data_IF_812718803137
#
_entry.id   IF_812718803137
#
_cell.length_a   1.000
_cell.length_b   1.000
_cell.length_c   1.000
_cell.angle_alpha   90.00
_cell.angle_beta   90.00
_cell.angle_gamma   90.00
#
_symmetry.space_group_name_H-M   'P 1'
#
loop_
_entity.id
_entity.type
_entity.pdbx_description
1 polymer ?
#
# COMPACT_ATOMS: atom_id res chain seq x y z
N UNK A 1 67.82 -25.93 24.37
CA UNK A 1 69.24 -24.90 24.41
C UNK A 1 68.81 -24.14 22.84
N UNK A 2 67.91 -22.73 23.17
CA UNK A 2 69.18 -21.53 23.49
C UNK A 2 68.83 -20.78 21.30
N UNK A 3 67.72 -20.01 21.76
CA UNK A 3 67.25 -18.81 22.08
C UNK A 3 65.69 -18.74 22.02
N UNK A 4 64.50 -19.40 22.92
CA UNK A 4 64.40 -18.69 24.59
C UNK A 4 64.43 -17.16 24.62
N UNK A 5 63.21 -16.42 24.84
CA UNK A 5 62.60 -15.49 25.12
C UNK A 5 63.02 -13.91 23.67
N UNK A 6 61.99 -13.72 23.19
CA UNK A 6 61.80 -12.12 23.29
C UNK A 6 60.26 -11.90 22.14
N UNK A 7 59.34 -12.83 21.87
CA UNK A 7 58.22 -12.96 20.86
C UNK A 7 57.09 -13.34 22.03
N UNK A 8 57.66 -14.03 22.70
CA UNK A 8 56.13 -14.58 23.67
C UNK A 8 55.89 -13.40 24.81
N UNK A 9 55.56 -12.27 24.45
CA UNK A 9 54.90 -11.22 24.89
C UNK A 9 54.77 -10.55 24.07
N UNK A 10 53.43 -10.37 23.53
CA UNK A 10 51.95 -9.83 23.14
C UNK A 10 50.72 -11.05 22.77
N UNK A 11 50.69 -12.07 23.72
CA UNK A 11 49.86 -12.85 23.90
C UNK A 11 48.86 -11.94 24.91
N UNK A 12 48.04 -11.05 24.57
CA UNK A 12 46.44 -10.59 25.67
C UNK A 12 46.32 -8.88 24.85
N UNK A 13 44.74 -9.41 24.85
CA UNK A 13 43.73 -8.63 24.38
C UNK A 13 43.95 -8.30 22.78
N UNK A 14 43.54 -9.03 21.73
CA UNK A 14 42.30 -8.35 21.18
C UNK A 14 41.36 -9.54 21.03
N UNK A 15 40.34 -10.12 22.10
CA UNK A 15 39.21 -10.77 21.93
C UNK A 15 38.00 -10.08 21.24
N UNK A 16 37.01 -10.10 20.68
CA UNK A 16 35.55 -9.98 20.38
C UNK A 16 35.91 -8.39 19.28
N UNK A 17 35.75 -8.69 17.76
CA UNK A 17 34.67 -8.38 17.52
C UNK A 17 34.42 -8.67 16.02
N UNK A 18 34.02 -10.19 15.32
CA UNK A 18 33.44 -10.76 14.50
C UNK A 18 32.27 -10.35 14.28
N UNK A 19 31.81 -9.12 14.02
CA UNK A 19 30.14 -8.63 13.91
C UNK A 19 29.57 -9.61 12.73
N UNK A 20 28.82 -10.64 13.11
CA UNK A 20 28.04 -10.96 12.31
C UNK A 20 26.62 -10.30 12.97
N UNK A 21 26.43 -9.68 12.49
CA UNK A 21 24.82 -9.28 12.42
C UNK A 21 24.04 -10.00 12.37
N UNK A 22 23.64 -10.39 13.09
CA UNK A 22 22.43 -11.65 13.33
C UNK A 22 21.27 -10.59 13.44
N UNK A 23 20.97 -9.99 12.07
CA UNK A 23 19.62 -9.75 11.53
C UNK A 23 18.31 -10.44 12.36
N UNK A 24 18.01 -10.24 13.36
CA UNK A 24 16.99 -10.92 14.58
C UNK A 24 16.50 -10.07 13.08
N UNK A 25 15.47 -10.98 12.37
CA UNK A 25 13.60 -10.19 12.20
C UNK A 25 13.30 -10.48 13.46
N UNK A 26 12.49 -9.17 13.36
CA UNK A 26 11.77 -8.60 14.05
C UNK A 26 10.51 -9.30 13.62
N UNK A 27 10.25 -10.45 13.79
CA UNK A 27 8.77 -10.83 14.02
C UNK A 27 8.12 -9.49 15.11
N UNK A 28 7.38 -8.67 14.36
CA UNK A 28 6.62 -8.10 14.41
C UNK A 28 5.94 -8.60 15.92
N UNK A 29 6.52 -8.01 16.94
CA UNK A 29 6.18 -8.40 18.47
C UNK A 29 4.24 -8.10 18.22
N UNK A 30 3.26 -8.77 18.21
CA UNK A 30 2.13 -7.83 18.94
C UNK A 30 2.08 -7.30 19.97
N UNK A 31 2.63 -6.02 20.20
CA UNK A 31 2.17 -5.47 21.21
C UNK A 31 1.04 -5.64 21.50
N UNK A 32 0.47 -5.76 22.76
CA UNK A 32 -1.06 -6.29 23.29
C UNK A 32 -1.93 -5.12 22.59
N UNK A 33 -2.84 -5.59 21.58
CA UNK A 33 -3.95 -4.98 21.01
C UNK A 33 -4.87 -6.16 21.04
N UNK A 34 -6.04 -5.83 22.40
CA UNK A 34 -7.05 -6.29 21.91
C UNK A 34 -8.29 -5.16 21.19
N UNK A 35 -7.39 -4.19 20.28
CA UNK A 35 -7.65 -3.43 18.93
C UNK A 35 -8.69 -3.93 18.01
N UNK A 36 -9.33 -3.13 17.53
CA UNK A 36 -10.68 -3.72 16.48
C UNK A 36 -9.40 -4.66 15.60
N UNK A 37 -9.73 -5.77 14.96
CA UNK A 37 -8.74 -6.38 14.40
C UNK A 37 -9.10 -5.38 13.00
N UNK A 38 -7.69 -4.78 12.84
CA UNK A 38 -7.33 -4.32 11.10
C UNK A 38 -7.16 -4.91 9.83
N UNK A 39 -7.73 -5.48 8.64
CA UNK A 39 -7.60 -5.93 7.67
C UNK A 39 -6.67 -5.12 6.74
N UNK A 40 -6.09 -6.10 6.13
CA UNK A 40 -5.28 -4.55 4.71
C UNK A 40 -6.03 -5.44 3.62
N UNK A 41 -6.98 -4.65 2.75
CA UNK A 41 -6.95 -5.38 1.73
C UNK A 41 -6.68 -5.00 0.42
N UNK A 42 -5.86 -5.46 -0.65
CA UNK A 42 -5.42 -4.93 -2.07
C UNK A 42 -6.55 -4.80 -2.92
N UNK A 43 -6.56 -3.46 -3.11
CA UNK A 43 -6.82 -2.92 -4.63
C UNK A 43 -7.41 -4.68 -5.51
N UNK A 44 -8.49 -4.16 -6.50
CA UNK A 44 -8.25 -4.98 -7.53
C UNK A 44 -7.16 -4.28 -8.58
N UNK A 45 -6.83 -5.97 -8.95
CA UNK A 45 -6.08 -5.62 -10.42
C UNK A 45 -4.63 -4.68 -9.87
N UNK A 46 -4.48 -4.72 -9.12
CA UNK A 46 -3.06 -3.65 -8.32
C UNK A 46 -3.56 -1.93 -8.42
N UNK A 47 -4.40 -1.70 -8.59
CA UNK A 47 -5.29 -0.65 -8.76
C UNK A 47 -4.75 0.74 -7.94
N UNK A 48 -3.85 1.75 -8.47
CA UNK A 48 -3.88 2.84 -7.72
C UNK A 48 -4.75 4.10 -7.47
N UNK A 49 -3.72 4.56 -6.39
CA UNK A 49 -4.82 5.64 -5.67
C UNK A 49 -6.27 5.43 -5.50
N UNK A 50 -6.24 4.22 -4.72
CA UNK A 50 -7.47 3.86 -4.35
C UNK A 50 -8.26 4.65 -3.44
N UNK A 51 -9.79 5.34 -3.59
CA UNK A 51 -10.75 6.39 -2.88
C UNK A 51 -11.75 5.41 -2.61
N UNK A 52 -12.07 5.14 -1.49
CA UNK A 52 -13.71 4.72 -0.80
C UNK A 52 -14.51 4.82 -0.16
N UNK A 53 -15.96 5.06 -0.16
CA UNK A 53 -16.98 5.36 0.28
C UNK A 53 -18.06 4.37 0.81
N UNK A 54 -18.54 4.45 1.93
CA UNK A 54 -19.57 3.63 2.68
C UNK A 54 -21.12 4.11 2.09
N UNK A 55 -21.75 3.67 1.56
CA UNK A 55 -23.47 3.74 1.37
C UNK A 55 -24.16 3.45 2.96
N UNK A 56 -25.19 3.78 3.03
CA UNK A 56 -26.26 3.71 4.40
C UNK A 56 -26.25 2.29 4.87
N UNK A 57 -25.46 0.93 3.72
CA UNK A 57 -26.29 -0.01 3.70
C UNK A 57 -24.80 -1.00 4.16
N UNK A 58 -23.37 -0.51 4.48
CA UNK A 58 -22.37 -1.06 4.41
C UNK A 58 -21.42 -0.96 3.25
N UNK A 59 -22.37 -0.85 1.68
CA UNK A 59 -21.45 -1.36 0.82
C UNK A 59 -20.43 -0.44 0.57
N UNK A 60 -18.90 -0.86 0.21
CA UNK A 60 -18.07 -0.59 -0.20
C UNK A 60 -18.36 0.04 -1.63
N UNK A 61 -17.88 1.48 -2.06
CA UNK A 61 -17.76 1.38 -3.19
C UNK A 61 -16.42 2.27 -3.57
N UNK A 62 -15.67 1.82 -4.48
CA UNK A 62 -14.21 1.84 -4.68
C UNK A 62 -14.31 2.36 -5.98
N UNK A 63 -13.46 3.82 -5.90
CA UNK A 63 -12.62 4.25 -7.75
C UNK A 63 -11.42 3.83 -6.87
N UNK A 64 -10.61 3.67 -8.22
CA UNK A 64 -9.25 3.12 -8.58
C UNK A 64 -8.62 3.77 -9.90
N UNK A 65 -7.62 4.04 -10.05
CA UNK A 65 -6.83 3.79 -11.60
C UNK A 65 -5.68 2.79 -11.81
N UNK A 66 -5.93 2.79 -13.19
CA UNK A 66 -5.16 1.39 -13.64
C UNK A 66 -4.46 1.72 -15.03
N UNK A 67 -3.33 2.60 -15.05
CA UNK A 67 -2.98 3.07 -16.60
C UNK A 67 -3.02 4.76 -16.49
N UNK A 68 -3.97 4.85 -17.68
CA UNK A 68 -4.60 6.01 -18.03
C UNK A 68 -6.33 5.79 -18.08
N UNK A 69 -6.79 4.71 -17.21
CA UNK A 69 -8.15 4.63 -17.00
C UNK A 69 -8.29 4.37 -15.78
N UNK A 70 -9.35 4.83 -15.46
CA UNK A 70 -10.51 4.62 -13.83
C UNK A 70 -11.40 3.36 -14.05
N UNK A 71 -11.35 2.79 -12.69
CA UNK A 71 -12.36 1.88 -12.21
C UNK A 71 -12.98 1.93 -11.38
N UNK A 72 -14.67 1.71 -11.24
CA UNK A 72 -15.23 1.45 -10.06
C UNK A 72 -15.46 -0.12 -10.11
N UNK A 73 -15.73 -0.40 -8.64
CA UNK A 73 -15.66 -1.39 -7.79
C UNK A 73 -16.89 -1.50 -6.55
N UNK A 74 -17.85 -2.36 -6.29
CA UNK A 74 -18.03 -2.68 -4.72
C UNK A 74 -18.16 -3.59 -4.44
N UNK A 75 -18.15 -3.84 -3.31
CA UNK A 75 -18.32 -4.67 -2.35
C UNK A 75 -18.89 -5.05 -1.01
N UNK A 76 -19.82 -5.41 -1.25
CA UNK A 76 -20.95 -5.82 0.18
C UNK A 76 -20.65 -6.91 1.08
N UNK A 77 -19.47 -7.45 1.22
CA UNK A 77 -18.64 -8.38 2.00
C UNK A 77 -17.73 -7.98 3.21
N UNK A 78 -17.48 -6.83 2.81
CA UNK A 78 -16.21 -6.06 3.97
C UNK A 78 -14.91 -5.93 2.78
N UNK A 79 -14.91 -6.10 1.60
CA UNK A 79 -13.67 -5.86 0.39
C UNK A 79 -13.31 -7.20 0.25
N UNK A 80 -13.97 -8.55 0.97
CA UNK A 80 -13.70 -9.99 0.33
C UNK A 80 -13.53 -10.17 -0.94
N UNK A 81 -14.76 -9.98 -1.46
CA UNK A 81 -15.05 -9.89 -3.13
C UNK A 81 -15.67 -8.41 -3.26
N UNK A 82 -15.05 -8.28 -4.60
CA UNK A 82 -15.63 -7.01 -5.55
C UNK A 82 -16.32 -7.55 -6.82
N UNK A 83 -17.41 -6.60 -7.22
CA UNK A 83 -18.26 -6.85 -8.23
C UNK A 83 -16.78 -6.55 -9.73
N UNK A 84 -17.67 -7.20 -11.29
CA UNK A 84 -17.10 -6.67 -11.92
C UNK A 84 -16.91 -5.47 -12.35
N UNK A 85 -15.59 -4.89 -12.62
CA UNK A 85 -15.02 -3.37 -12.81
C UNK A 85 -15.70 -2.90 -13.74
N UNK A 86 -16.26 -1.32 -13.58
CA UNK A 86 -17.16 -0.70 -13.76
C UNK A 86 -15.93 0.63 -14.67
N UNK A 87 -15.96 0.53 -16.21
CA UNK A 87 -13.96 1.45 -16.48
C UNK A 87 -15.61 3.00 -16.29
N UNK A 88 -14.34 3.70 -15.72
CA UNK A 88 -14.71 5.59 -15.72
C UNK A 88 -15.08 6.56 -16.74
N UNK A 89 -13.76 6.23 -17.66
CA UNK A 89 -13.32 6.59 -18.75
C UNK A 89 -13.28 5.86 -20.01
N UNK A 90 -14.11 6.53 -21.04
CA UNK A 90 -14.46 6.36 -22.62
C UNK A 90 -12.89 6.17 -22.98
N UNK A 91 -12.42 7.37 -22.91
CA UNK A 91 -11.19 7.88 -23.95
C UNK A 91 -9.67 7.66 -22.39
N UNK A 92 -8.63 6.69 -23.00
CA UNK A 92 -7.36 7.13 -21.85
C UNK A 92 -7.61 8.55 -21.42
N UNK A 93 -6.94 8.71 -20.54
CA UNK A 93 -6.32 10.25 -20.04
C UNK A 93 -6.98 10.09 -18.28
N UNK A 94 -7.06 9.48 -17.81
CA UNK A 94 -7.15 9.49 -15.86
C UNK A 94 -5.61 9.64 -15.77
N UNK A 95 -5.48 10.40 -15.11
CA UNK A 95 -4.25 10.53 -14.22
C UNK A 95 -4.20 9.56 -12.50
N UNK A 96 -3.61 8.77 -13.04
CA UNK A 96 -3.38 7.93 -11.31
C UNK A 96 -2.26 7.50 -10.95
N UNK A 97 -1.21 8.89 -11.24
CA UNK A 97 0.07 9.07 -10.38
C UNK A 97 0.08 9.73 -9.40
N UNK A 98 1.30 10.27 -8.11
CA UNK A 98 1.41 10.69 -7.27
C UNK A 98 0.67 10.86 -6.21
N UNK A 99 -0.41 9.61 -5.55
CA UNK A 99 -0.89 9.72 -4.95
C UNK A 99 -2.30 10.06 -4.39
N UNK A 100 -2.29 11.42 -4.90
CA UNK A 100 -3.50 12.82 -4.63
C UNK A 100 -4.67 12.34 -5.71
N UNK A 101 -3.92 12.26 -6.92
CA UNK A 101 -4.87 12.45 -8.66
C UNK A 101 -6.13 11.80 -9.03
N UNK A 102 -5.96 10.51 -8.17
CA UNK A 102 -6.81 9.36 -9.14
C UNK A 102 -7.85 9.75 -8.41
N UNK A 103 -8.75 8.96 -9.17
CA UNK A 103 -10.47 9.20 -8.78
C UNK A 103 -10.89 9.55 -7.63
N UNK A 104 -11.97 10.26 -7.22
CA UNK A 104 -12.59 10.74 -6.31
C UNK A 104 -14.26 10.33 -6.18
N UNK A 105 -15.06 10.20 -5.23
CA UNK A 105 -15.93 9.44 -4.96
C UNK A 105 -16.98 10.01 -3.92
N UNK A 106 -18.10 10.00 -4.22
CA UNK A 106 -19.22 10.56 -3.34
C UNK A 106 -20.58 10.15 -3.48
N UNK A 107 -21.04 9.66 -2.43
CA UNK A 107 -22.30 9.26 -2.64
C UNK A 107 -23.12 9.97 -1.99
N UNK A 108 -24.47 10.29 -3.44
CA UNK A 108 -25.39 11.35 -2.73
C UNK A 108 -26.40 10.55 -2.06
N UNK A 109 -27.30 11.42 -1.23
CA UNK A 109 -28.34 11.66 -0.17
C UNK A 109 -29.37 10.20 -0.47
N UNK A 110 -29.59 10.62 -2.17
CA UNK A 110 -30.49 9.92 -2.83
C UNK A 110 -29.81 8.01 -3.34
N UNK A 111 -28.26 7.92 -2.97
CA UNK A 111 -27.77 6.80 -3.15
C UNK A 111 -26.74 6.80 -4.54
N UNK A 112 -27.11 8.01 -5.31
CA UNK A 112 -26.45 8.40 -6.87
C UNK A 112 -24.77 8.36 -6.59
N UNK A 113 -24.04 7.52 -7.42
CA UNK A 113 -22.48 7.81 -7.02
C UNK A 113 -21.83 8.48 -8.29
N UNK A 114 -21.23 9.45 -7.43
CA UNK A 114 -20.68 10.63 -8.43
C UNK A 114 -19.26 10.39 -8.25
N UNK A 115 -18.61 10.17 -9.59
CA UNK A 115 -16.95 9.86 -9.69
C UNK A 115 -16.72 11.09 -10.37
N UNK A 116 -15.33 11.92 -9.91
CA UNK A 116 -14.55 12.60 -10.51
C UNK A 116 -13.26 12.18 -10.55
N UNK A 117 -12.36 13.01 -11.72
CA UNK A 117 -11.43 12.10 -12.10
C UNK A 117 -10.18 13.17 -12.66
N UNK A 118 -9.46 13.68 -12.75
CA UNK A 118 -8.17 14.75 -13.27
C UNK A 118 -7.96 14.04 -14.69
N UNK A 119 -8.22 14.43 -15.51
CA UNK A 119 -7.88 13.87 -17.33
C UNK A 119 -6.72 14.63 -17.94
N UNK A 120 -6.07 14.07 -18.69
CA UNK A 120 -4.75 14.76 -19.77
C UNK A 120 -5.53 14.96 -21.05
N UNK A 121 -5.82 16.01 -20.96
CA UNK A 121 -6.23 16.09 -22.73
C UNK A 121 -4.83 16.91 -23.11
N UNK A 122 -4.51 16.65 -24.54
CA UNK A 122 -3.51 17.37 -25.46
C UNK A 122 -3.29 18.88 -24.82
N UNK A 123 -2.40 18.92 -24.38
CA UNK A 123 -1.78 20.10 -23.87
C UNK A 123 -1.91 20.45 -22.50
N UNK A 124 -2.31 19.61 -21.49
CA UNK A 124 -2.53 19.77 -20.03
C UNK A 124 -3.37 18.79 -19.57
N UNK A 125 -3.11 18.84 -17.51
CA UNK A 125 -3.63 17.89 -16.37
C UNK A 125 -4.44 18.95 -16.35
N UNK A 126 -5.95 18.58 -16.47
CA UNK A 126 -7.60 19.38 -15.97
C UNK A 126 -8.05 18.55 -14.81
#
# INVERSE_FOLDING_TARGET
MERRKFFLSMLLVVIAATASCLVTRSNGSNVGDRGTPVSVIRTPDGGLVPEVSLDKQGVLHLAYGKGSDGYYVQSRDGGKTFSSPVQLNRRAGIVAVGGERGPKIAIGKDGAIQVAWLGQRSGGIW
#
